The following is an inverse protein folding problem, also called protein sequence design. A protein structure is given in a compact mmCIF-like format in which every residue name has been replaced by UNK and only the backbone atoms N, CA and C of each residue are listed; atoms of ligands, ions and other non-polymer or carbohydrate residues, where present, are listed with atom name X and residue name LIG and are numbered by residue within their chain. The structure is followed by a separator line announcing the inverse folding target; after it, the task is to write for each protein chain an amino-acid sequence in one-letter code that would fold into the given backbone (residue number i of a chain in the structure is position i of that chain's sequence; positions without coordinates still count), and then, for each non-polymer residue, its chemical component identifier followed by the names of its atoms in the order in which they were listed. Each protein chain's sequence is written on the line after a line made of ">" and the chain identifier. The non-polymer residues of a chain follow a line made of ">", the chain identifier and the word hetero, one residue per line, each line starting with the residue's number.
data_IF_567515619224
#
_entry.id   IF_567515619224
#
_cell.length_a   1.000
_cell.length_b   1.000
_cell.length_c   1.000
_cell.angle_alpha   90.00
_cell.angle_beta   90.00
_cell.angle_gamma   90.00
#
_symmetry.space_group_name_H-M   'P 1'
#
loop_
_entity.id
_entity.type
_entity.pdbx_description
1 polymer ?
#
# COMPACT_ATOMS: atom_id res chain seq x y z
N UNK A 1 -21.49 -11.77 8.21
CA UNK A 1 -20.32 -10.60 9.24
C UNK A 1 -20.74 -8.83 8.76
N UNK A 2 -20.27 -8.31 9.85
CA UNK A 2 -20.80 -7.12 9.37
C UNK A 2 -19.25 -6.18 9.07
N UNK A 3 -19.33 -4.89 8.69
CA UNK A 3 -18.07 -4.04 8.55
C UNK A 3 -17.35 -3.68 9.46
N UNK A 4 -17.73 -3.68 10.61
CA UNK A 4 -16.85 -3.56 12.25
C UNK A 4 -15.89 -5.23 12.10
N UNK A 5 -16.49 -6.36 12.04
CA UNK A 5 -16.27 -7.32 12.04
C UNK A 5 -15.19 -7.89 11.00
N UNK A 6 -15.63 -7.23 9.77
CA UNK A 6 -14.48 -6.79 8.50
C UNK A 6 -13.35 -6.44 8.78
N UNK A 7 -13.68 -5.04 8.79
CA UNK A 7 -12.48 -3.66 9.25
C UNK A 7 -11.42 -4.64 10.75
N UNK A 8 -12.27 -5.00 11.95
CA UNK A 8 -11.33 -5.42 12.95
C UNK A 8 -10.26 -6.80 12.31
N UNK A 9 -10.86 -7.70 11.53
CA UNK A 9 -9.87 -8.78 10.86
C UNK A 9 -8.77 -8.10 10.23
N UNK A 10 -9.07 -6.94 9.10
CA UNK A 10 -7.64 -6.10 8.64
C UNK A 10 -6.80 -5.67 9.54
N UNK A 11 -7.45 -5.40 10.72
CA UNK A 11 -6.42 -4.29 11.85
C UNK A 11 -5.54 -5.80 12.29
N UNK A 12 -6.54 -6.85 13.16
CA UNK A 12 -5.65 -8.09 13.69
C UNK A 12 -4.54 -8.47 12.80
N UNK A 13 -4.81 -8.37 11.74
CA UNK A 13 -3.87 -8.87 10.17
C UNK A 13 -2.39 -8.57 10.40
N UNK A 14 -3.06 -6.84 10.48
CA UNK A 14 -2.11 -5.72 10.56
C UNK A 14 -1.40 -5.46 12.01
N UNK A 15 -1.56 -5.90 13.02
CA UNK A 15 -1.05 -5.82 14.19
C UNK A 15 -1.41 -4.23 14.76
N UNK A 16 -2.59 -3.65 14.13
CA UNK A 16 -3.02 -2.34 14.64
C UNK A 16 -4.20 -2.84 16.07
N UNK A 17 -4.53 -1.53 16.56
CA UNK A 17 -5.33 -1.60 18.01
C UNK A 17 -6.55 -0.70 17.00
N UNK A 18 -6.07 0.49 16.46
CA UNK A 18 -7.30 1.19 15.72
C UNK A 18 -6.69 1.50 14.51
N UNK A 19 -8.53 1.83 14.04
CA UNK A 19 -8.41 2.52 12.51
C UNK A 19 -7.91 3.71 11.91
N UNK A 20 -6.80 3.11 11.00
CA UNK A 20 -5.77 4.22 10.46
C UNK A 20 -6.16 5.47 10.33
N UNK A 21 -5.66 6.71 10.07
CA UNK A 21 -6.69 7.94 9.31
C UNK A 21 -6.50 8.13 8.23
N UNK A 22 -6.28 6.73 7.17
CA UNK A 22 -6.56 6.32 6.01
C UNK A 22 -7.17 5.18 5.66
N UNK A 23 -8.12 4.64 6.62
CA UNK A 23 -8.82 3.81 6.41
C UNK A 23 -10.24 4.27 7.23
N UNK A 24 -11.08 3.76 6.66
CA UNK A 24 -12.77 4.07 7.86
C UNK A 24 -13.99 3.07 6.97
N UNK A 25 -14.18 2.78 8.34
CA UNK A 25 -15.92 2.29 7.66
C UNK A 25 -16.79 3.77 7.68
N UNK A 26 -16.73 3.68 6.44
CA UNK A 26 -17.94 5.28 5.63
C UNK A 26 -19.22 5.05 5.76
N UNK A 27 -19.79 3.74 5.42
CA UNK A 27 -21.17 3.32 5.30
C UNK A 27 -21.09 2.36 6.11
N UNK A 28 -21.81 2.24 7.34
CA UNK A 28 -22.08 0.53 8.18
C UNK A 28 -22.99 -0.45 7.15
N UNK A 29 -22.78 -1.55 7.35
CA UNK A 29 -23.53 -2.73 7.11
C UNK A 29 -23.66 -4.51 7.66
N UNK A 30 -24.72 -4.70 8.00
CA UNK A 30 -24.69 -5.88 8.84
C UNK A 30 -25.10 -6.59 7.41
N UNK A 31 -25.15 -8.04 8.01
CA UNK A 31 -25.19 -9.84 7.30
C UNK A 31 -24.88 -9.88 5.61
N UNK A 32 -23.18 -8.93 6.10
CA UNK A 32 -22.52 -9.20 4.56
C UNK A 32 -21.99 -10.51 4.27
N UNK A 33 -22.66 -11.02 3.35
CA UNK A 33 -21.88 -12.43 2.63
C UNK A 33 -21.33 -12.27 1.05
N UNK A 34 -21.43 -11.46 0.66
CA UNK A 34 -20.79 -11.06 -0.73
C UNK A 34 -20.02 -9.63 -0.80
N UNK A 35 -18.99 -9.38 -1.45
CA UNK A 35 -18.28 -8.05 -1.35
C UNK A 35 -17.77 -7.50 -2.70
N UNK A 36 -17.82 -6.67 -2.73
CA UNK A 36 -16.93 -6.08 -4.11
C UNK A 36 -15.96 -5.23 -4.07
N UNK A 37 -14.78 -6.00 -4.46
CA UNK A 37 -13.75 -5.27 -3.91
C UNK A 37 -12.25 -4.76 -4.99
N UNK A 38 -11.98 -3.92 -5.02
CA UNK A 38 -10.69 -2.94 -5.85
C UNK A 38 -9.70 -2.10 -5.14
N UNK A 39 -9.04 -1.67 -6.01
CA UNK A 39 -8.10 -0.66 -5.51
C UNK A 39 -8.82 0.75 -5.53
N UNK A 40 -9.26 1.24 -6.50
CA UNK A 40 -9.85 2.27 -6.96
C UNK A 40 -11.76 2.04 -7.23
N UNK A 41 -12.37 2.47 -6.23
CA UNK A 41 -13.72 2.30 -5.77
C UNK A 41 -14.43 3.36 -6.02
N UNK A 42 -14.89 4.11 -7.32
CA UNK A 42 -15.83 5.46 -7.21
C UNK A 42 -17.23 4.74 -7.46
N UNK A 43 -18.10 6.34 -7.47
CA UNK A 43 -19.21 5.92 -8.04
C UNK A 43 -19.91 4.89 -8.66
N UNK A 44 -19.16 4.96 -10.09
CA UNK A 44 -19.64 3.89 -11.55
C UNK A 44 -19.49 2.44 -10.38
N UNK A 45 -18.27 2.40 -10.15
CA UNK A 45 -18.32 1.24 -9.26
C UNK A 45 -19.34 0.49 -8.04
N UNK A 46 -19.45 1.39 -7.78
CA UNK A 46 -21.14 1.76 -6.23
C UNK A 46 -22.01 1.02 -7.13
N UNK A 47 -22.46 1.36 -8.18
CA UNK A 47 -23.39 1.37 -9.44
C UNK A 47 -23.42 -0.72 -9.87
N UNK A 48 -22.56 -0.59 -10.23
CA UNK A 48 -22.19 -1.72 -10.81
C UNK A 48 -22.11 -2.77 -9.54
N UNK A 49 -21.67 -2.94 -8.06
CA UNK A 49 -22.13 -3.16 -6.96
C UNK A 49 -23.34 -3.64 -7.13
N UNK A 50 -23.99 -2.56 -7.00
CA UNK A 50 -25.81 -2.44 -6.50
C UNK A 50 -26.24 -3.56 -7.66
N UNK A 51 -25.84 -3.49 -8.95
CA UNK A 51 -26.42 -4.21 -10.18
C UNK A 51 -25.84 -5.94 -9.93
N UNK A 52 -24.68 -5.72 -9.00
CA UNK A 52 -24.20 -7.42 -9.06
C UNK A 52 -24.76 -8.24 -7.86
N UNK A 53 -25.71 -7.10 -7.27
CA UNK A 53 -26.50 -7.59 -5.71
C UNK A 53 -25.24 -7.95 -4.64
N UNK A 54 -24.31 -6.63 -4.66
CA UNK A 54 -22.81 -7.23 -3.48
C UNK A 54 -23.80 -6.74 -2.50
N UNK A 55 -23.16 -7.01 -1.15
CA UNK A 55 -23.94 -6.46 0.26
C UNK A 55 -23.07 -5.64 0.67
N UNK A 56 -21.62 -5.31 0.24
CA UNK A 56 -20.71 -3.99 0.42
C UNK A 56 -19.46 -4.52 -0.18
N UNK A 57 -18.97 -2.84 -0.05
CA UNK A 57 -18.23 -2.44 -1.31
C UNK A 57 -16.63 -2.45 -0.35
N UNK A 58 -15.58 -3.01 -0.50
CA UNK A 58 -13.86 -2.57 -0.27
C UNK A 58 -13.36 -2.22 -1.15
N UNK A 59 -13.08 -0.57 -0.64
CA UNK A 59 -11.44 0.28 -1.57
C UNK A 59 -10.55 -0.06 -0.86
N UNK A 60 -9.92 -0.18 -1.44
CA UNK A 60 -7.95 0.21 -1.31
C UNK A 60 -7.96 1.49 -0.72
N UNK A 61 -7.80 2.34 -1.74
CA UNK A 61 -7.69 3.78 -1.48
C UNK A 61 -8.63 4.40 -0.97
N UNK A 62 -8.16 5.32 -0.14
CA UNK A 62 -9.07 6.21 0.45
C UNK A 62 -10.01 7.15 -0.49
N UNK A 63 -11.37 6.74 -0.35
CA UNK A 63 -12.44 7.38 -1.85
C UNK A 63 -13.14 8.26 -1.17
N UNK A 64 -13.26 8.76 0.02
CA UNK A 64 -13.66 9.83 0.70
C UNK A 64 -13.95 9.62 2.24
N UNK A 65 -14.67 10.79 2.80
CA UNK A 65 -14.52 10.91 4.54
C UNK A 65 -13.48 11.75 5.30
N UNK A 66 -13.82 10.80 6.06
CA UNK A 66 -11.97 11.03 7.42
C UNK A 66 -11.02 10.68 6.91
N UNK A 67 -11.05 9.33 6.34
CA UNK A 67 -9.71 8.52 5.69
C UNK A 67 -9.42 9.59 4.88
N UNK A 68 -10.13 10.08 3.91
CA UNK A 68 -9.29 11.07 3.13
C UNK A 68 -9.06 12.51 3.37
N UNK A 69 -9.37 12.89 4.05
CA UNK A 69 -9.40 13.97 4.96
C UNK A 69 -8.08 14.13 5.43
N UNK A 70 -8.00 13.09 6.55
CA UNK A 70 -6.62 12.99 7.50
C UNK A 70 -5.47 11.91 7.14
N UNK A 71 -5.53 11.65 5.61
CA UNK A 71 -4.73 10.86 5.30
C UNK A 71 -3.21 11.47 5.39
N UNK A 72 -2.72 12.89 5.49
CA UNK A 72 -1.70 12.74 5.84
C UNK A 72 -1.02 12.47 7.78
N UNK A 73 -2.28 11.97 8.35
CA UNK A 73 -2.08 11.22 10.25
C UNK A 73 -1.31 10.23 9.74
N UNK A 74 -1.40 9.79 8.63
CA UNK A 74 -1.22 8.05 8.44
C UNK A 74 0.92 8.05 8.30
N UNK A 75 0.41 9.21 7.71
CA UNK A 75 2.70 9.35 7.10
C UNK A 75 3.49 9.56 8.42
N UNK A 76 3.08 9.68 9.68
CA UNK A 76 4.17 9.78 10.69
C UNK A 76 4.48 8.19 11.08
N UNK A 77 4.34 7.38 10.71
CA UNK A 77 4.30 5.97 10.70
C UNK A 77 5.57 5.19 9.95
N UNK A 78 5.87 6.21 8.83
CA UNK A 78 6.70 6.40 8.09
C UNK A 78 7.76 6.55 9.21
N UNK A 79 8.08 7.57 9.74
CA UNK A 79 9.32 7.65 10.80
C UNK A 79 9.76 5.92 11.28
N UNK A 80 8.60 5.06 12.12
CA UNK A 80 8.69 4.14 12.09
C UNK A 80 9.53 3.23 11.58
N UNK A 81 8.78 3.49 10.35
CA UNK A 81 9.76 2.38 9.23
C UNK A 81 11.12 2.73 8.83
N UNK A 82 11.37 3.80 8.92
CA UNK A 82 12.86 4.44 9.00
C UNK A 82 13.72 4.46 10.28
N UNK A 83 12.82 4.33 11.41
CA UNK A 83 13.68 3.51 12.54
C UNK A 83 14.09 2.17 12.35
N UNK A 84 13.01 1.04 12.19
CA UNK A 84 13.07 0.29 11.57
C UNK A 84 14.57 -0.55 10.61
N UNK A 85 14.75 0.70 9.80
CA UNK A 85 15.50 0.58 8.84
C UNK A 85 17.28 1.19 9.31
N UNK A 86 17.22 1.50 10.30
CA UNK A 86 18.28 2.18 11.23
C UNK A 86 18.39 3.68 11.06
N UNK A 87 17.40 4.11 10.52
CA UNK A 87 17.60 5.51 10.40
C UNK A 87 17.25 6.25 11.72
N UNK A 88 17.92 7.25 12.37
CA UNK A 88 17.99 7.83 13.62
C UNK A 88 16.73 8.25 13.86
N UNK A 89 15.64 7.96 14.76
CA UNK A 89 14.20 8.99 14.76
C UNK A 89 14.40 10.16 14.72
N UNK A 90 15.44 10.91 14.89
CA UNK A 90 15.59 12.39 15.06
C UNK A 90 15.46 13.09 13.54
N UNK A 91 16.69 12.07 12.90
CA UNK A 91 16.30 12.35 11.23
C UNK A 91 15.21 12.00 10.59
N UNK A 92 14.89 10.63 10.77
CA UNK A 92 13.37 10.57 10.63
C UNK A 92 12.33 11.15 10.28
N UNK A 93 12.00 11.73 11.91
CA UNK A 93 11.14 12.76 11.84
C UNK A 93 11.32 14.42 11.13
N UNK A 94 12.84 14.69 10.66
CA UNK A 94 12.91 15.56 9.88
C UNK A 94 13.08 15.69 8.53
N UNK A 95 13.12 14.25 8.09
CA UNK A 95 12.89 13.95 6.65
C UNK A 95 11.85 13.90 6.04
N UNK A 96 10.74 13.66 6.54
CA UNK A 96 9.85 13.31 6.45
C UNK A 96 8.79 14.52 6.36
N UNK A 97 9.12 15.78 7.36
CA UNK A 97 8.31 17.00 7.85
C UNK A 97 8.37 17.79 6.76
N UNK A 98 9.17 17.99 5.44
CA UNK A 98 8.72 19.05 4.34
C UNK A 98 7.85 18.06 2.99
N UNK A 99 8.04 16.46 3.02
CA UNK A 99 6.89 15.79 2.50
C UNK A 99 5.44 15.96 2.76
N UNK A 100 5.20 15.75 4.00
CA UNK A 100 4.02 15.62 4.93
C UNK A 100 3.69 16.90 4.97
N UNK A 101 4.36 18.13 4.81
CA UNK A 101 3.29 18.99 4.44
C UNK A 101 2.94 19.67 2.59
N UNK A 102 4.03 18.87 2.19
CA UNK A 102 3.48 19.30 0.70
C UNK A 102 1.88 18.13 0.24
N UNK A 103 1.85 16.98 1.29
CA UNK A 103 0.71 16.48 1.20
C UNK A 103 -0.31 17.11 1.39
N UNK A 104 -0.28 17.29 3.14
CA UNK A 104 -1.03 18.19 3.53
C UNK A 104 -1.99 19.42 2.66
N UNK A 105 -1.09 20.07 2.18
CA UNK A 105 -1.56 21.05 1.42
C UNK A 105 -2.43 20.46 -0.08
N UNK A 106 -2.04 19.41 -0.63
CA UNK A 106 -2.35 19.18 -1.54
C UNK A 106 -3.26 18.32 -1.53
N UNK A 107 -3.97 17.90 -0.14
CA UNK A 107 -5.23 16.82 -0.11
C UNK A 107 -5.87 17.95 0.19
N UNK A 108 -6.40 19.23 0.66
CA UNK A 108 -7.13 20.29 1.56
C UNK A 108 -8.08 20.48 0.31
N UNK A 109 -7.33 20.51 -1.03
CA UNK A 109 -8.48 21.13 -1.78
C UNK A 109 -9.83 19.89 -2.33
N UNK A 110 -9.61 18.49 -2.16
CA UNK A 110 -10.44 17.77 -2.74
C UNK A 110 -12.04 17.90 -2.25
N UNK A 111 -12.66 17.43 -2.71
CA UNK A 111 -14.06 16.79 -2.25
C UNK A 111 -13.79 15.54 -2.07
N UNK A 112 -13.88 15.49 -0.66
CA UNK A 112 -14.25 14.09 0.25
C UNK A 112 -15.34 13.51 0.28
N UNK A 113 -16.49 14.54 -0.03
CA UNK A 113 -18.12 13.59 0.01
C UNK A 113 -18.92 12.58 -1.11
N UNK A 114 -17.80 13.20 -2.38
CA UNK A 114 -18.57 12.58 -3.87
C UNK A 114 -18.83 11.11 -3.67
N UNK A 115 -18.23 10.00 -3.25
CA UNK A 115 -18.28 8.89 -3.19
C UNK A 115 -18.99 8.53 -1.73
N UNK A 116 -18.76 9.02 -0.67
CA UNK A 116 -19.46 8.70 0.56
C UNK A 116 -21.34 9.17 0.51
N UNK A 117 -21.34 10.09 0.09
CA UNK A 117 -22.79 10.41 -0.29
C UNK A 117 -23.30 9.40 -1.57
N UNK A 118 -22.90 9.30 -2.43
CA UNK A 118 -23.50 7.95 -3.52
C UNK A 118 -23.88 6.83 -2.67
N UNK A 119 -22.28 6.59 -1.81
CA UNK A 119 -23.02 5.12 -1.36
C UNK A 119 -24.14 4.99 -0.37
N UNK A 120 -24.05 6.68 0.54
CA UNK A 120 -25.65 6.30 1.08
C UNK A 120 -26.64 6.51 0.69
N UNK A 121 -26.77 7.40 -0.45
CA UNK A 121 -27.86 6.97 -1.09
C UNK A 121 -28.20 5.91 -1.97
N UNK A 122 -27.66 5.10 -2.25
CA UNK A 122 -27.50 3.72 -2.78
C UNK A 122 -28.29 3.09 -2.14
N UNK A 123 -28.09 3.09 -0.15
CA UNK A 123 -27.98 1.82 0.55
C UNK A 123 -26.55 0.76 0.84
N UNK A 124 -25.43 1.48 -0.06
CA UNK A 124 -24.34 0.47 -0.25
C UNK A 124 -23.57 0.71 1.20
N UNK A 125 -23.36 -0.83 2.09
CA UNK A 125 -22.27 -0.74 2.36
C UNK A 125 -21.03 -0.56 2.03
N UNK A 126 -19.89 0.33 2.75
CA UNK A 126 -18.48 0.95 2.29
C UNK A 126 -17.66 0.70 2.65
N UNK A 127 -16.46 0.05 3.34
CA UNK A 127 -15.39 -0.24 3.96
C UNK A 127 -14.09 0.76 2.42
N UNK A 128 -13.25 1.21 3.38
CA UNK A 128 -11.96 1.77 2.88
C UNK A 128 -11.10 1.04 4.05
N UNK A 129 -10.01 0.14 3.02
CA UNK A 129 -9.13 -0.45 4.14
C UNK A 129 -7.79 -0.22 3.46
N UNK A 130 -6.40 0.78 3.46
CA UNK A 130 -5.27 1.38 2.67
C UNK A 130 -4.74 0.75 3.75
N UNK A 131 -3.83 1.91 4.58
CA UNK A 131 -2.96 0.98 5.70
C UNK A 131 -2.64 -0.63 6.49
N UNK A 132 -4.24 -1.38 6.66
CA UNK A 132 -3.68 -2.33 6.98
C UNK A 132 -3.34 -2.87 5.97
N UNK A 133 -3.92 -2.96 4.87
CA UNK A 133 -3.70 -3.87 3.58
C UNK A 133 -2.28 -3.93 3.34
N UNK A 134 -1.56 -2.20 3.18
CA UNK A 134 -0.21 -2.11 2.67
C UNK A 134 0.70 -2.46 3.98
N UNK A 135 0.46 -2.90 5.17
CA UNK A 135 1.12 -3.50 6.26
C UNK A 135 1.42 -4.82 5.91
N UNK A 136 0.53 -5.55 5.48
CA UNK A 136 0.51 -6.53 4.79
C UNK A 136 1.29 -7.08 3.88
N UNK A 137 1.29 -6.24 3.07
CA UNK A 137 1.95 -5.62 1.76
C UNK A 137 3.34 -5.79 1.69
N UNK A 138 3.85 -4.93 2.50
CA UNK A 138 5.27 -4.21 3.01
C UNK A 138 6.06 -5.59 3.58
N UNK A 139 5.38 -5.95 4.76
CA UNK A 139 5.63 -7.50 5.35
C UNK A 139 6.18 -9.00 4.75
N UNK A 140 4.98 -9.27 3.98
CA UNK A 140 4.98 -10.22 3.00
C UNK A 140 6.39 -9.85 2.07
N UNK A 141 6.27 -8.68 1.31
CA UNK A 141 7.43 -8.46 0.23
C UNK A 141 8.72 -8.45 0.90
N UNK A 142 8.75 -7.99 2.35
CA UNK A 142 9.85 -7.84 3.18
C UNK A 142 10.40 -8.96 3.29
N UNK A 143 9.56 -9.90 3.66
CA UNK A 143 10.14 -11.36 3.86
C UNK A 143 11.08 -11.56 2.73
N UNK A 144 10.10 -11.66 1.69
CA UNK A 144 10.89 -12.19 0.21
C UNK A 144 12.17 -12.05 0.21
N UNK A 145 12.57 -10.47 0.33
CA UNK A 145 13.85 -9.69 -0.09
C UNK A 145 14.89 -10.30 1.00
N UNK A 146 14.49 -10.37 2.10
CA UNK A 146 15.10 -10.56 3.51
C UNK A 146 15.60 -12.28 3.05
N UNK A 147 14.68 -12.97 2.65
CA UNK A 147 15.47 -14.28 2.22
C UNK A 147 16.34 -14.43 0.98
N UNK A 148 16.02 -13.49 0.20
CA UNK A 148 16.75 -13.42 -0.71
C UNK A 148 18.24 -12.90 -0.49
N UNK A 149 18.63 -11.79 0.38
CA UNK A 149 19.75 -10.89 0.87
C UNK A 149 20.28 -12.52 1.65
N UNK A 150 19.50 -12.73 2.61
CA UNK A 150 20.18 -13.84 3.77
C UNK A 150 21.32 -15.03 2.83
N UNK A 151 20.32 -15.17 1.67
CA UNK A 151 21.22 -16.26 0.82
C UNK A 151 22.19 -15.61 0.68
N UNK A 152 22.53 -14.57 0.03
CA UNK A 152 23.53 -14.10 -0.50
C UNK A 152 23.51 -12.90 0.01
N UNK A 153 24.58 -11.86 0.56
CA UNK A 153 24.19 -10.42 0.97
C UNK A 153 25.02 -9.94 0.10
N UNK A 154 25.63 -10.11 -1.51
CA UNK A 154 26.40 -9.60 -2.52
C UNK A 154 25.07 -9.92 -3.66
N UNK A 155 23.61 -10.55 -2.91
CA UNK A 155 22.72 -10.53 -4.28
C UNK A 155 22.75 -9.16 -5.38
N UNK A 156 22.15 -9.60 -6.45
CA UNK A 156 22.04 -7.90 -7.68
C UNK A 156 20.23 -7.86 -7.68
N UNK A 157 19.81 -6.66 -8.18
CA UNK A 157 18.72 -5.87 -8.07
C UNK A 157 17.94 -7.26 -9.28
N UNK A 158 18.55 -7.98 -10.21
CA UNK A 158 18.13 -8.71 -10.79
C UNK A 158 17.42 -10.16 -9.89
N UNK A 159 18.28 -10.64 -8.86
CA UNK A 159 17.70 -11.93 -7.92
C UNK A 159 16.91 -11.25 -6.85
N UNK A 160 16.07 -9.97 -6.40
CA UNK A 160 15.29 -8.86 -6.17
C UNK A 160 14.35 -9.10 -7.07
N UNK A 161 14.23 -8.87 -8.93
CA UNK A 161 13.52 -8.86 -9.51
C UNK A 161 12.76 -10.46 -9.63
N UNK A 162 13.51 -10.89 -9.77
CA UNK A 162 12.80 -12.62 -9.48
C UNK A 162 12.45 -13.26 -8.21
N UNK A 163 12.87 -13.08 -7.70
CA UNK A 163 12.05 -12.96 -6.55
C UNK A 163 10.54 -12.62 -6.39
N UNK A 164 10.14 -11.44 -7.15
CA UNK A 164 9.00 -10.71 -6.65
C UNK A 164 8.19 -11.37 -8.02
N UNK A 165 8.80 -11.74 -9.11
CA UNK A 165 8.22 -12.31 -9.95
C UNK A 165 7.94 -13.79 -9.81
N UNK A 166 8.33 -14.06 -8.90
CA UNK A 166 7.77 -15.98 -7.92
C UNK A 166 6.62 -16.14 -7.20
N UNK A 167 6.38 -14.15 -6.76
CA UNK A 167 4.70 -14.12 -6.33
C UNK A 167 3.62 -14.16 -7.24
N UNK A 168 2.17 -14.41 -7.27
CA UNK A 168 1.44 -14.93 -8.40
C UNK A 168 0.88 -13.14 -8.37
N UNK A 169 1.10 -12.68 -7.68
CA UNK A 169 0.74 -10.70 -8.27
C UNK A 169 1.24 -10.58 -8.99
N UNK A 170 2.49 -10.46 -8.73
CA UNK A 170 3.43 -9.96 -9.66
C UNK A 170 3.95 -10.82 -11.32
N UNK A 171 3.64 -12.12 -11.03
CA UNK A 171 3.37 -12.89 -12.41
C UNK A 171 2.46 -12.80 -13.20
N UNK A 172 1.25 -12.27 -12.60
CA UNK A 172 0.17 -11.71 -13.68
C UNK A 172 -0.02 -10.64 -13.56
N UNK A 173 0.45 -9.22 -12.98
CA UNK A 173 1.02 -7.83 -13.69
C UNK A 173 1.17 -7.80 -14.85
N UNK A 174 0.26 -6.82 -15.71
CA UNK A 174 0.84 -6.42 -17.03
C UNK A 174 2.34 -5.77 -16.60
N UNK A 175 2.30 -5.23 -15.77
CA UNK A 175 3.40 -4.20 -15.20
C UNK A 175 4.60 -4.50 -14.74
N UNK A 176 5.76 -5.35 -15.20
CA UNK A 176 6.68 -6.33 -14.18
C UNK A 176 7.76 -4.92 -13.57
N UNK A 177 8.42 -5.39 -12.17
CA UNK A 177 8.74 -5.18 -11.58
C UNK A 177 10.14 -4.19 -12.35
N UNK A 178 10.50 -2.86 -12.35
CA UNK A 178 11.82 -2.34 -12.66
C UNK A 178 12.39 -1.17 -12.15
N UNK A 179 13.61 -1.49 -12.35
CA UNK A 179 14.91 -0.46 -11.91
C UNK A 179 14.57 0.53 -12.23
N UNK A 180 14.17 1.77 -11.64
CA UNK A 180 14.09 3.19 -11.89
C UNK A 180 15.34 3.58 -11.42
N UNK A 181 16.62 3.31 -10.64
CA UNK A 181 17.50 4.06 -10.43
C UNK A 181 18.70 3.07 -10.28
N UNK A 182 19.80 2.71 -10.52
CA UNK A 182 20.83 1.74 -10.85
C UNK A 182 20.78 0.95 -11.94
N UNK A 183 20.84 -0.10 -11.88
CA UNK A 183 20.52 -1.31 -12.74
C UNK A 183 20.41 -2.99 -12.54
N UNK A 184 19.77 -3.76 -13.24
CA UNK A 184 19.47 -5.24 -12.66
C UNK A 184 20.88 -6.02 -12.49
N UNK A 185 21.95 -4.87 -12.98
CA UNK A 185 23.85 -6.23 -12.70
C UNK A 185 24.16 -5.27 -10.72
N UNK A 186 23.77 -4.06 -10.55
CA UNK A 186 24.35 -3.43 -9.75
C UNK A 186 23.82 -4.70 -8.53
N UNK A 187 25.02 -4.87 -7.58
CA UNK A 187 24.25 -5.46 -5.85
C UNK A 187 23.48 -4.73 -5.46
N UNK A 188 21.67 -5.57 -4.79
CA UNK A 188 21.58 -4.43 -4.08
C UNK A 188 21.92 -4.07 -3.13
N UNK A 189 22.79 -4.56 -2.15
CA UNK A 189 22.83 -3.89 -0.87
C UNK A 189 21.92 -4.54 0.35
N UNK A 190 21.52 -3.95 1.24
CA UNK A 190 20.35 -4.25 2.04
C UNK A 190 19.10 -3.66 1.36
N UNK A 191 18.50 -4.76 0.95
CA UNK A 191 16.74 -4.43 0.40
C UNK A 191 15.95 -4.08 1.54
N UNK A 192 15.46 -2.57 1.40
CA UNK A 192 14.39 -2.32 2.40
C UNK A 192 12.74 -1.81 1.28
N UNK A 193 11.60 -2.67 1.97
CA UNK A 193 10.71 -2.41 1.29
C UNK A 193 9.63 -0.95 2.10
N UNK A 194 9.51 -0.20 1.20
CA UNK A 194 8.34 1.10 1.79
C UNK A 194 7.17 1.32 0.87
N UNK A 195 6.07 0.34 1.51
CA UNK A 195 4.87 -0.03 0.51
C UNK A 195 3.92 0.65 1.58
N UNK A 196 4.01 0.57 3.17
CA UNK A 196 2.81 1.75 3.83
C UNK A 196 3.53 3.04 4.38
N UNK A 197 2.73 3.15 4.78
CA UNK A 197 2.68 5.13 5.43
C UNK A 197 2.28 5.71 4.33
N UNK A 198 0.63 5.39 3.65
CA UNK A 198 0.20 6.36 2.83
C UNK A 198 0.30 6.50 1.63
N UNK A 199 2.03 6.86 1.91
CA UNK A 199 2.48 7.64 0.29
C UNK A 199 3.91 7.37 0.10
N UNK A 200 4.73 7.97 -0.99
CA UNK A 200 5.93 8.28 -0.74
C UNK A 200 6.83 9.36 -0.13
N UNK A 201 7.66 8.90 0.88
CA UNK A 201 8.11 9.58 1.60
C UNK A 201 9.20 10.84 1.01
N UNK A 202 9.44 10.71 -0.50
CA UNK A 202 9.69 12.32 -1.00
C UNK A 202 11.68 12.12 -0.91
N UNK A 203 12.32 12.89 -1.61
CA UNK A 203 14.33 13.11 -1.65
C UNK A 203 14.86 12.57 -0.23
N UNK A 204 13.97 13.26 0.58
CA UNK A 204 14.59 13.46 2.03
C UNK A 204 14.77 11.97 2.74
N UNK A 205 13.73 11.67 2.81
CA UNK A 205 13.66 10.27 2.92
C UNK A 205 14.41 9.20 2.39
N UNK A 206 14.34 9.04 1.14
CA UNK A 206 15.06 8.29 0.27
C UNK A 206 16.19 8.30 0.97
N UNK A 207 17.28 9.57 1.00
CA UNK A 207 18.72 10.12 1.16
C UNK A 207 19.01 9.35 2.57
N UNK A 208 17.64 9.19 3.63
CA UNK A 208 17.96 8.93 5.09
C UNK A 208 18.05 7.83 5.09
N UNK A 209 17.49 7.13 4.62
CA UNK A 209 17.56 5.22 4.21
C UNK A 209 18.62 5.13 3.56
N UNK A 210 18.83 5.90 2.74
CA UNK A 210 20.69 5.05 2.20
C UNK A 210 21.91 5.30 2.90
N UNK A 211 21.58 6.78 3.41
CA UNK A 211 22.73 6.74 4.52
C UNK A 211 22.73 6.08 5.89
N UNK A 212 21.59 5.47 6.26
CA UNK A 212 21.59 4.49 7.09
C UNK A 212 22.14 2.53 6.53
N UNK A 213 22.21 2.89 5.52
CA UNK A 213 23.06 1.39 4.63
C UNK A 213 21.90 0.35 4.46
N UNK A 214 20.69 1.59 4.10
CA UNK A 214 19.94 0.70 2.93
C UNK A 214 20.18 0.46 2.16
N UNK A 215 20.76 -0.27 0.62
CA UNK A 215 21.21 -0.55 -0.61
C UNK A 215 20.51 0.06 -2.23
N UNK A 216 19.31 -0.88 -1.54
CA UNK A 216 18.05 -0.54 -2.98
C UNK A 216 16.48 -0.30 -2.07
N UNK A 217 16.18 0.58 -2.39
CA UNK A 217 14.44 0.67 -1.94
C UNK A 217 13.76 0.22 -2.65
N UNK A 218 12.54 -0.75 -2.38
CA UNK A 218 11.75 -1.56 -3.34
C UNK A 218 10.63 -0.70 -2.57
N UNK A 219 9.77 -0.03 -3.86
CA UNK A 219 8.81 0.28 -3.40
C UNK A 219 7.63 0.27 -4.61
N UNK A 220 6.37 0.45 -4.45
CA UNK A 220 5.06 0.67 -5.67
C UNK A 220 5.18 1.18 -6.49
N UNK A 221 5.31 2.14 -6.20
CA UNK A 221 5.78 3.54 -7.56
C UNK A 221 6.80 4.53 -6.74
N UNK A 222 7.57 5.38 -7.61
CA UNK A 222 8.35 6.70 -7.34
C UNK A 222 8.27 7.69 -8.44
N UNK A 223 7.71 8.95 -7.88
CA UNK A 223 7.49 10.18 -9.02
C UNK A 223 8.92 10.48 -9.76
N UNK A 224 8.69 11.07 -10.34
CA UNK A 224 9.98 11.73 -11.31
C UNK A 224 11.15 12.86 -10.64
N UNK A 225 10.64 13.52 -9.90
CA UNK A 225 11.37 14.35 -8.67
C UNK A 225 12.29 13.61 -7.69
N UNK A 226 11.33 12.21 -7.41
CA UNK A 226 12.21 11.67 -6.61
C UNK A 226 13.14 10.71 -7.30
N UNK A 227 13.05 10.11 -8.43
CA UNK A 227 14.32 9.79 -9.40
C UNK A 227 15.16 10.15 -10.17
N UNK A 228 14.74 11.65 -9.98
CA UNK A 228 16.26 12.95 -10.28
C UNK A 228 16.93 12.61 -9.14
N UNK A 229 16.22 13.14 -7.75
CA UNK A 229 17.51 13.07 -6.93
C UNK A 229 17.93 12.22 -6.19
N UNK A 230 17.96 10.82 -6.10
CA UNK A 230 18.25 9.85 -6.14
C UNK A 230 19.62 9.38 -6.87
N UNK A 231 19.41 9.70 -8.57
CA UNK A 231 20.29 9.38 -9.12
C UNK A 231 21.52 10.56 -8.98
N UNK A 232 21.28 11.77 -8.51
CA UNK A 232 21.84 12.85 -7.87
C UNK A 232 22.56 12.63 -7.11
N UNK A 233 22.01 12.22 -5.87
CA UNK A 233 22.65 11.35 -4.61
C UNK A 233 23.96 10.58 -4.77
N UNK A 234 23.37 9.34 -6.00
CA UNK A 234 24.22 8.25 -6.23
C UNK A 234 24.25 7.98 -5.11
N UNK A 235 23.90 7.32 -4.20
CA UNK A 235 24.58 6.26 -2.76
C UNK A 235 23.37 5.26 -3.12
N UNK A 236 22.53 5.21 -3.82
CA UNK A 236 21.86 3.78 -3.59
C UNK A 236 20.77 3.55 -4.76
N UNK A 237 20.07 2.35 -4.85
CA UNK A 237 19.20 1.97 -5.88
C UNK A 237 17.60 2.04 -5.76
N UNK A 238 16.97 2.04 -6.94
CA UNK A 238 15.34 2.49 -6.39
C UNK A 238 14.44 0.79 -7.06
N UNK A 239 14.33 -0.42 -6.88
CA UNK A 239 13.73 -1.26 -7.45
C UNK A 239 11.95 -0.55 -7.34
N UNK A 240 11.13 -0.58 -8.48
CA UNK A 240 9.49 -0.43 -8.49
C UNK A 240 9.22 -1.31 -8.62
N UNK A 241 8.52 -2.58 -7.78
CA UNK A 241 7.99 -3.49 -7.67
C UNK A 241 6.60 -3.61 -8.71
N UNK A 242 5.77 -2.54 -8.86
CA UNK A 242 4.60 -2.17 -9.82
C UNK A 242 3.37 -2.27 -8.94
N UNK A 243 2.52 -1.31 -8.71
CA UNK A 243 1.43 -0.36 -7.89
C UNK A 243 0.41 -1.59 -7.66
N UNK A 244 -0.29 -2.17 -8.78
CA UNK A 244 -1.35 -3.19 -9.23
C UNK A 244 -0.82 -4.25 -8.37
N UNK A 245 -0.30 -5.15 -8.46
CA UNK A 245 1.10 -5.71 -8.29
C UNK A 245 1.34 -5.94 -6.36
N UNK A 246 1.56 -4.89 -5.87
CA UNK A 246 2.01 -4.62 -4.60
C UNK A 246 0.69 -4.43 -3.43
N UNK A 247 0.22 -3.67 -4.17
CA UNK A 247 -1.42 -3.25 -3.32
C UNK A 247 -2.26 -5.03 -3.16
N UNK A 248 -1.95 -5.68 -4.43
CA UNK A 248 -2.85 -6.73 -4.76
C UNK A 248 -2.38 -8.08 -3.33
N UNK A 249 -1.05 -7.47 -3.14
CA UNK A 249 -0.31 -9.02 -2.13
C UNK A 249 -0.70 -8.62 -0.80
N UNK A 250 -1.25 -7.54 -0.22
CA UNK A 250 -1.80 -6.98 0.86
C UNK A 250 -3.24 -7.38 1.20
N UNK A 251 -3.78 -6.88 -0.15
CA UNK A 251 -5.62 -7.05 -0.39
C UNK A 251 -5.71 -8.40 -0.41
N UNK A 252 -5.43 -9.30 -1.07
CA UNK A 252 -5.50 -10.82 -0.93
C UNK A 252 -5.16 -11.47 0.43
N UNK A 253 -3.90 -11.19 0.86
CA UNK A 253 -4.10 -11.93 2.18
C UNK A 253 -5.13 -11.36 3.31
N UNK A 254 -5.46 -10.37 3.19
CA UNK A 254 -6.75 -10.21 4.01
C UNK A 254 -8.05 -11.30 3.22
N UNK A 255 -8.33 -11.08 1.62
CA UNK A 255 -9.27 -11.57 1.79
C UNK A 255 -9.42 -12.74 1.43
N UNK A 256 -8.38 -13.70 1.54
CA UNK A 256 -7.96 -15.21 1.57
C UNK A 256 -9.13 -15.42 3.28
N UNK A 257 -8.76 -14.42 4.30
CA UNK A 257 -9.31 -14.70 5.32
C UNK A 257 -10.60 -14.88 5.31
N UNK A 258 -11.21 -13.43 4.79
CA UNK A 258 -12.81 -13.48 4.40
C UNK A 258 -13.54 -14.51 3.90
N UNK A 259 -12.84 -15.08 2.68
CA UNK A 259 -13.18 -16.33 2.02
C UNK A 259 -13.24 -17.83 2.64
N UNK A 260 -12.24 -17.76 3.49
CA UNK A 260 -11.87 -18.95 4.47
C UNK A 260 -13.33 -18.61 5.79
N UNK A 261 -13.89 -17.71 6.24
CA UNK A 261 -14.77 -17.10 6.63
C UNK A 261 -16.22 -17.49 6.11
N UNK A 262 -16.32 -17.82 4.63
CA UNK A 262 -17.53 -18.08 3.85
C UNK A 262 -17.93 -16.40 3.06
N UNK A 263 -17.37 -15.51 2.71
CA UNK A 263 -17.18 -14.57 2.43
C UNK A 263 -17.51 -14.62 0.53
N UNK A 264 -18.42 -14.22 -0.39
CA UNK A 264 -18.27 -14.46 -1.34
C UNK A 264 -17.31 -13.24 -1.83
N UNK A 265 -16.22 -13.53 -2.36
CA UNK A 265 -15.18 -12.18 -3.10
C UNK A 265 -15.31 -11.88 -4.34
N UNK A 266 -15.47 -10.59 -4.85
CA UNK A 266 -16.00 -10.33 -6.36
C UNK A 266 -14.41 -9.75 -6.32
N UNK A 267 -13.28 -9.80 -7.00
CA UNK A 267 -12.09 -8.51 -7.15
C UNK A 267 -12.43 -8.16 -8.61
N UNK A 268 -12.11 -6.51 -8.76
CA UNK A 268 -12.00 -6.02 -9.39
C UNK A 268 -10.93 -4.62 -9.58
N UNK A 269 -11.16 -3.49 -10.51
CA UNK A 269 -10.60 -2.33 -10.41
C UNK A 269 -9.08 -2.77 -9.76
N UNK A 270 -7.84 -3.45 -10.50
CA UNK A 270 -6.72 -3.33 -10.54
C UNK A 270 -6.34 -4.53 -9.43
N UNK A 271 -7.41 -4.99 -8.33
CA UNK A 271 -7.30 -6.22 -7.72
C UNK A 271 -6.48 -7.22 -8.21
N UNK A 272 -5.37 -7.93 -8.52
CA UNK A 272 -4.93 -8.81 -9.15
C UNK A 272 -5.67 -10.35 -8.64
N UNK A 273 -6.13 -11.07 -9.45
CA UNK A 273 -6.63 -12.48 -8.70
C UNK A 273 -5.24 -13.78 -8.71
N UNK A 274 -4.82 -14.12 -7.41
CA UNK A 274 -3.57 -14.73 -7.00
C UNK A 274 -3.97 -16.05 -7.80
N UNK A 275 -5.52 -16.49 -8.17
CA UNK A 275 -5.73 -17.80 -8.54
C UNK A 275 -5.78 -18.19 -9.96
#
# INVERSE_FOLDING_TARGET
>A
MNTKEIMDIALELAGLTEIPADSAILVPGENIKKVLVGVDMGTAELLLAKELGVDCVIGHHPVGGTARANFTEVMDSQIDRMVKAGVPINKAEKALAKKRGKVERGTHVRNYDTVHSAAKLLGMPLLSIHTPADILAENIVQEVMDKVYAKNNNCKISDLIHALNEMPEYQRDLNKPVVRVGSKENYSGRPFVTMAGGTGGGPDVLKAYFEAGVGTIVAMHIPEEDIKAVKEQNIGNVLVAGHMSSDSVGINAFLKVLEDKGIEVIRMSGVIDPH
#
